data_IF_089220776832
#
_entry.id   IF_089220776832
#
_cell.length_a   1.000
_cell.length_b   1.000
_cell.length_c   1.000
_cell.angle_alpha   90.00
_cell.angle_beta   90.00
_cell.angle_gamma   90.00
#
_symmetry.space_group_name_H-M   'P 1'
#
loop_
_entity.id
_entity.type
_entity.pdbx_description
1 polymer ?
#
# COMPACT_ATOMS: atom_id res chain seq x y z
N UNK A 1 30.98 22.33 -10.57
CA UNK A 1 29.89 21.73 -11.53
C UNK A 1 28.81 20.57 -10.63
N UNK A 2 28.74 20.04 -10.45
CA UNK A 2 27.58 18.84 -9.87
C UNK A 2 27.16 18.49 -10.21
N UNK A 3 26.43 18.15 -11.44
CA UNK A 3 25.02 17.20 -12.05
C UNK A 3 24.66 16.20 -11.50
N UNK A 4 23.96 16.88 -10.16
CA UNK A 4 22.69 15.84 -9.56
C UNK A 4 21.73 15.21 -10.51
N UNK A 5 22.15 14.12 -10.92
CA UNK A 5 20.94 13.48 -11.88
C UNK A 5 20.28 13.18 -10.82
N UNK A 6 18.84 14.34 -11.06
CA UNK A 6 17.55 13.63 -10.56
C UNK A 6 16.55 12.97 -10.91
N UNK A 7 16.87 11.40 -10.43
CA UNK A 7 16.17 10.34 -11.36
C UNK A 7 15.25 10.22 -11.19
N UNK A 8 14.22 11.32 -10.24
CA UNK A 8 12.91 11.66 -10.22
C UNK A 8 12.43 12.69 -11.49
N UNK A 9 12.99 13.37 -12.01
CA UNK A 9 12.50 13.83 -13.35
C UNK A 9 12.86 13.20 -14.25
N UNK A 10 13.14 12.54 -14.08
CA UNK A 10 12.84 11.30 -15.45
C UNK A 10 11.40 10.54 -15.48
N UNK A 11 10.85 10.51 -14.47
CA UNK A 11 9.70 9.66 -14.15
C UNK A 11 8.16 10.83 -14.23
N UNK A 12 8.37 12.12 -13.98
CA UNK A 12 7.68 13.14 -13.91
C UNK A 12 6.46 12.59 -15.09
N UNK A 13 6.50 12.09 -16.51
CA UNK A 13 6.02 12.26 -17.34
C UNK A 13 4.86 11.11 -17.21
N UNK A 14 5.15 10.14 -15.89
CA UNK A 14 4.43 8.69 -15.81
C UNK A 14 3.97 9.18 -14.72
N UNK A 15 4.15 10.17 -13.66
CA UNK A 15 3.61 10.48 -12.80
C UNK A 15 2.37 11.19 -12.46
N UNK A 16 1.90 11.75 -14.27
CA UNK A 16 0.62 12.36 -14.47
C UNK A 16 -0.73 11.06 -14.94
N UNK A 17 0.17 9.92 -14.89
CA UNK A 17 -0.88 9.32 -15.77
C UNK A 17 -1.28 8.43 -14.04
N UNK A 18 -0.30 8.27 -13.18
CA UNK A 18 -0.99 7.81 -11.65
C UNK A 18 -2.07 8.75 -10.69
N UNK A 19 -3.32 8.02 -10.50
CA UNK A 19 -4.00 8.95 -9.49
C UNK A 19 -3.19 9.19 -8.43
N UNK A 20 -2.75 10.76 -7.88
CA UNK A 20 -2.69 10.78 -6.74
C UNK A 20 -4.04 11.47 -5.93
N UNK A 21 -4.42 11.40 -4.46
CA UNK A 21 -4.94 11.83 -3.49
C UNK A 21 -3.95 13.60 -2.91
N UNK A 22 -4.55 14.40 -3.05
CA UNK A 22 -4.39 15.53 -2.67
C UNK A 22 -4.90 15.69 -1.12
N UNK A 23 -3.44 16.57 -0.28
CA UNK A 23 -3.58 16.63 0.82
C UNK A 23 -4.60 17.39 0.97
N UNK A 24 -5.64 17.46 2.46
CA UNK A 24 -6.15 18.58 2.96
C UNK A 24 -5.76 19.82 2.62
N UNK A 25 -6.33 20.60 2.33
CA UNK A 25 -6.33 22.08 2.46
C UNK A 25 -6.99 22.67 3.61
N UNK A 26 -7.44 22.22 5.10
CA UNK A 26 -7.80 22.56 6.31
C UNK A 26 -7.08 21.36 7.03
N UNK A 27 -6.97 22.05 8.15
CA UNK A 27 -6.65 21.06 9.59
C UNK A 27 -7.98 20.21 9.82
N UNK A 28 -7.90 19.31 9.52
CA UNK A 28 -8.85 18.20 10.02
C UNK A 28 -9.34 18.30 11.15
N UNK A 29 -10.57 18.37 12.43
CA UNK A 29 -10.99 18.22 13.19
C UNK A 29 -11.21 16.46 14.12
N UNK A 30 -10.64 16.44 15.27
CA UNK A 30 -10.24 15.42 15.56
C UNK A 30 -11.72 14.04 15.14
N UNK A 31 -13.01 14.69 15.94
CA UNK A 31 -14.24 14.00 15.07
C UNK A 31 -13.98 13.61 13.61
N UNK A 32 -13.62 14.38 12.77
CA UNK A 32 -13.91 13.84 11.19
C UNK A 32 -12.40 12.73 11.00
N UNK A 33 -11.55 12.74 11.87
CA UNK A 33 -10.54 11.99 11.80
C UNK A 33 -11.14 10.35 12.49
N UNK A 34 -11.57 10.21 12.98
CA UNK A 34 -12.06 9.24 13.69
C UNK A 34 -13.22 8.83 12.51
N UNK A 35 -14.24 9.46 12.17
CA UNK A 35 -15.30 8.87 11.12
C UNK A 35 -14.55 8.54 9.82
N UNK A 36 -13.50 8.54 9.03
CA UNK A 36 -12.63 8.48 8.32
C UNK A 36 -11.62 6.87 8.34
N UNK A 37 -11.27 6.64 9.89
CA UNK A 37 -10.52 5.80 10.25
C UNK A 37 -11.62 4.40 10.32
N UNK A 38 -12.89 4.96 10.84
CA UNK A 38 -13.80 3.87 11.02
C UNK A 38 -14.26 3.16 9.93
N UNK A 39 -14.23 4.58 8.79
CA UNK A 39 -14.99 4.03 7.38
C UNK A 39 -13.94 2.98 6.49
N UNK A 40 -12.81 3.31 6.82
CA UNK A 40 -11.56 2.69 6.20
C UNK A 40 -11.65 1.15 6.97
N UNK A 41 -11.66 1.30 8.01
CA UNK A 41 -11.74 -0.10 8.75
C UNK A 41 -13.38 -0.96 8.24
N UNK A 42 -14.20 -0.64 7.81
CA UNK A 42 -15.56 -1.10 7.79
C UNK A 42 -14.97 -2.05 6.27
N UNK A 43 -14.40 -0.58 5.80
CA UNK A 43 -14.30 -1.48 3.72
C UNK A 43 -13.05 -2.43 3.63
N UNK A 44 -12.16 -2.15 4.80
CA UNK A 44 -11.03 -3.12 4.60
C UNK A 44 -11.84 -4.95 5.61
N UNK A 45 -13.04 -4.49 6.41
CA UNK A 45 -13.31 -5.88 6.59
C UNK A 45 -14.32 -6.31 5.55
N UNK A 46 -15.01 -5.59 4.98
CA UNK A 46 -15.46 -6.26 3.43
C UNK A 46 -14.66 -6.67 2.75
N UNK A 47 -13.30 -6.19 2.24
CA UNK A 47 -13.11 -6.64 1.75
C UNK A 47 -12.26 -8.39 1.76
N UNK A 48 -12.26 -8.39 3.26
CA UNK A 48 -11.41 -9.50 3.78
C UNK A 48 -12.93 -10.63 3.58
N UNK A 49 -14.44 -10.30 3.21
CA UNK A 49 -15.36 -11.29 3.07
C UNK A 49 -15.15 -11.44 1.88
N UNK A 50 -15.22 -10.74 1.06
CA UNK A 50 -15.46 -10.75 -0.48
C UNK A 50 -14.25 -11.99 -0.93
N UNK A 51 -14.48 -12.98 -1.33
CA UNK A 51 -13.54 -14.00 -2.22
C UNK A 51 -13.47 -13.57 -3.57
N UNK A 52 -12.24 -13.70 -4.23
CA UNK A 52 -11.51 -13.71 -5.23
C UNK A 52 -12.34 -14.23 -6.51
N UNK A 53 -12.85 -13.97 -7.25
CA UNK A 53 -13.31 -14.34 -8.66
C UNK A 53 -12.25 -15.38 -9.39
N UNK A 54 -13.01 -16.70 -9.14
CA UNK A 54 -12.03 -17.85 -10.01
C UNK A 54 -10.84 -18.26 -9.50
N UNK A 55 -11.12 -18.64 -8.02
CA UNK A 55 -10.18 -19.47 -6.76
C UNK A 55 -11.23 -20.88 -6.69
N UNK A 56 -10.81 -21.75 -7.17
CA UNK A 56 -10.61 -23.21 -6.87
C UNK A 56 -10.23 -23.26 -5.03
N UNK A 57 -10.76 -22.97 -3.91
CA UNK A 57 -10.34 -23.20 -3.02
C UNK A 57 -9.92 -24.44 -2.71
N UNK A 58 -9.09 -25.22 -3.07
CA UNK A 58 -7.97 -26.05 -2.45
C UNK A 58 -7.99 -26.16 -1.32
N UNK A 59 -8.18 -27.38 -0.48
CA UNK A 59 -7.92 -27.57 1.28
C UNK A 59 -6.71 -27.83 1.26
N UNK A 60 -5.52 -27.00 0.67
CA UNK A 60 -3.99 -27.52 0.86
C UNK A 60 -3.55 -26.50 1.88
N UNK A 61 -3.00 -26.88 3.06
CA UNK A 61 -2.01 -26.45 4.09
C UNK A 61 -1.43 -25.04 3.38
N UNK A 62 -1.76 -23.97 3.82
CA UNK A 62 -1.02 -22.53 2.89
C UNK A 62 0.35 -22.46 4.00
N UNK A 63 1.86 -22.63 2.70
CA UNK A 63 2.76 -22.91 3.28
C UNK A 63 3.18 -21.53 3.79
N UNK A 64 2.68 -20.25 3.82
CA UNK A 64 2.58 -19.05 3.77
C UNK A 64 1.74 -18.84 5.12
N UNK A 65 1.69 -19.57 6.06
CA UNK A 65 0.35 -19.32 7.22
C UNK A 65 1.11 -18.04 7.66
N UNK A 66 2.69 -17.96 8.29
CA UNK A 66 3.13 -17.44 9.20
C UNK A 66 3.76 -15.75 8.48
N UNK A 67 3.76 -15.84 7.34
CA UNK A 67 3.36 -14.85 6.13
C UNK A 67 2.08 -13.71 6.17
N UNK A 68 0.94 -14.85 5.86
CA UNK A 68 0.12 -14.41 5.87
C UNK A 68 -0.26 -12.94 7.39
N UNK A 69 0.00 -13.88 8.04
CA UNK A 69 -0.15 -12.81 9.54
C UNK A 69 0.78 -11.28 9.67
N UNK A 70 1.82 -11.27 9.20
CA UNK A 70 2.43 -10.64 8.86
C UNK A 70 1.94 -9.39 7.68
N UNK A 71 1.25 -10.00 6.94
CA UNK A 71 1.12 -9.30 5.49
C UNK A 71 -0.67 -8.49 5.81
N UNK A 72 -1.63 -8.91 6.83
CA UNK A 72 -2.54 -9.04 7.24
C UNK A 72 -3.30 -9.56 5.95
N UNK A 73 -2.62 -10.82 5.28
CA UNK A 73 -3.47 -11.45 4.20
C UNK A 73 -4.39 -12.58 4.33
N UNK A 74 -5.78 -12.60 3.66
CA UNK A 74 -6.19 -14.13 4.12
C UNK A 74 -6.72 -14.45 2.18
N UNK A 75 -6.14 -16.10 2.78
CA UNK A 75 -6.10 -16.81 0.95
C UNK A 75 -7.67 -16.75 0.92
N UNK A 76 -7.67 -16.51 -0.42
CA UNK A 76 -8.96 -16.41 -1.34
C UNK A 76 -9.39 -15.58 -1.60
N UNK A 77 -9.71 -13.94 -0.65
CA UNK A 77 -10.40 -12.88 -0.80
C UNK A 77 -9.58 -11.48 -1.09
N UNK A 78 -9.89 -10.06 -1.54
CA UNK A 78 -9.36 -9.34 -2.00
C UNK A 78 -8.17 -8.91 -1.42
N UNK A 79 -8.02 -9.86 -0.49
CA UNK A 79 -7.15 -9.14 0.92
C UNK A 79 -5.78 -10.61 0.47
N UNK A 80 -5.95 -11.02 -0.35
CA UNK A 80 -4.67 -12.34 -0.82
C UNK A 80 -3.07 -11.74 -0.81
N UNK A 81 -3.29 -9.97 -1.05
CA UNK A 81 -2.07 -9.81 -1.38
C UNK A 81 -1.98 -8.14 0.36
N UNK A 82 -3.00 -8.48 0.86
CA UNK A 82 -2.87 -7.85 2.60
C UNK A 82 -2.33 -6.50 1.85
N UNK A 83 -1.69 -5.57 3.39
CA UNK A 83 -1.13 -4.71 2.84
C UNK A 83 0.14 -4.97 2.64
N UNK A 84 0.88 -5.72 1.88
CA UNK A 84 2.35 -6.04 1.35
C UNK A 84 2.94 -4.99 0.42
N UNK A 85 2.17 -4.63 -0.49
CA UNK A 85 2.43 -3.74 -1.89
C UNK A 85 2.81 -2.58 -1.23
N UNK A 86 2.20 -1.91 -0.05
CA UNK A 86 2.22 -0.92 0.60
C UNK A 86 3.65 -0.83 1.48
N UNK A 87 3.94 -1.63 2.36
CA UNK A 87 4.92 -1.92 3.03
C UNK A 87 6.49 -2.09 2.18
N UNK A 88 6.37 -2.82 1.05
CA UNK A 88 7.39 -3.16 0.48
C UNK A 88 8.04 -1.59 -0.16
N UNK A 89 6.97 -0.59 -0.85
CA UNK A 89 6.95 0.54 -1.69
C UNK A 89 7.83 1.34 -0.70
N UNK A 90 7.14 1.31 0.84
CA UNK A 90 7.67 2.11 2.04
C UNK A 90 9.02 1.63 2.36
N UNK A 91 9.17 0.50 3.03
CA UNK A 91 10.30 0.13 2.73
C UNK A 91 11.55 -0.03 1.57
N UNK A 92 11.36 0.18 0.16
CA UNK A 92 12.41 0.64 -0.55
C UNK A 92 12.52 2.03 -0.70
N UNK A 93 11.90 2.84 -0.53
CA UNK A 93 11.58 4.12 -0.84
C UNK A 93 12.84 4.70 0.45
N UNK A 94 12.45 3.99 1.73
CA UNK A 94 13.21 4.45 3.33
C UNK A 94 14.86 3.88 2.69
N UNK A 95 15.19 2.41 2.41
CA UNK A 95 16.36 2.10 1.89
C UNK A 95 17.11 2.70 0.92
N UNK A 96 16.40 3.49 -0.01
CA UNK A 96 17.19 4.43 -1.02
C UNK A 96 17.26 5.74 -0.75
N UNK A 97 16.89 6.28 0.20
CA UNK A 97 16.72 7.56 0.53
C UNK A 97 17.89 7.05 1.73
N UNK A 98 17.91 6.38 2.76
CA UNK A 98 19.02 6.03 3.83
C UNK A 98 21.02 5.46 3.23
N UNK A 99 20.17 4.82 2.16
CA UNK A 99 21.55 4.33 1.49
C UNK A 99 22.09 5.94 0.74
N UNK A 100 21.74 6.96 0.70
CA UNK A 100 21.63 7.98 -0.46
C UNK A 100 22.04 7.87 -2.28
N UNK A 101 21.65 7.29 -2.61
CA UNK A 101 21.22 6.39 -3.85
C UNK A 101 20.92 7.46 -4.24
N UNK A 102 19.14 8.10 -3.50
CA UNK A 102 19.05 8.80 -4.29
C UNK A 102 18.31 10.07 -2.95
N UNK A 103 19.02 11.33 -3.32
CA UNK A 103 18.18 12.47 -2.57
C UNK A 103 16.82 12.92 -2.70
N UNK A 104 16.08 12.76 -1.94
CA UNK A 104 14.60 13.49 -1.60
C UNK A 104 14.64 14.96 -1.13
#
# INVERSE_FOLDING_TARGET
>A
MSGNFRFLNLIKPVMCILPEVEAPDRKIPFKEKILWTSISLFVFLVCCQIPLYGIATSKSADPFYWMRVILASNRGTLMELGISPIITSGMVMQLLAGSRIIDV
#
